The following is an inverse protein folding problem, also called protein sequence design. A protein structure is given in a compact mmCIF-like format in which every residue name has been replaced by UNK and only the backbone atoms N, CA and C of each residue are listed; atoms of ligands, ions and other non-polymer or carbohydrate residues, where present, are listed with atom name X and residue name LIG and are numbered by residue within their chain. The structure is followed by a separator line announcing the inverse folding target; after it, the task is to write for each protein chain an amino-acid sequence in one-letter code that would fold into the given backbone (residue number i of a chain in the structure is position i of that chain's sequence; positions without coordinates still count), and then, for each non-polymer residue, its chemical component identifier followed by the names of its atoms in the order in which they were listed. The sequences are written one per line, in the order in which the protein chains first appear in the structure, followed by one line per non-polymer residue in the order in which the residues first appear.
data_IF_207249199060
#
_entry.id   IF_207249199060
#
_cell.length_a   1.000
_cell.length_b   1.000
_cell.length_c   1.000
_cell.angle_alpha   90.00
_cell.angle_beta   90.00
_cell.angle_gamma   90.00
#
_symmetry.space_group_name_H-M   'P 1'
#
loop_
_entity.id
_entity.type
_entity.pdbx_description
1 polymer ?
2 polymer ?
#
# COMPACT_ATOMS: atom_id res chain seq x y z
N UNK A 1 21.38 11.16 5.48
CA UNK A 1 21.19 10.60 6.82
C UNK A 1 21.04 9.08 6.78
N UNK A 2 21.73 8.41 7.70
CA UNK A 2 21.79 6.95 7.79
C UNK A 2 20.49 6.27 7.41
N UNK A 3 19.43 6.57 8.16
CA UNK A 3 18.12 5.98 7.88
C UNK A 3 17.68 6.24 6.44
N UNK A 4 17.71 7.51 6.02
CA UNK A 4 17.27 7.82 4.68
C UNK A 4 18.23 7.28 3.63
N UNK A 5 19.52 7.17 3.95
CA UNK A 5 20.46 6.56 3.00
C UNK A 5 20.10 5.10 2.74
N UNK A 6 19.86 4.35 3.81
CA UNK A 6 19.41 2.97 3.65
C UNK A 6 18.10 2.90 2.89
N UNK A 7 17.19 3.84 3.16
CA UNK A 7 15.91 3.84 2.46
C UNK A 7 16.10 4.04 0.96
N UNK A 8 16.94 4.99 0.57
CA UNK A 8 17.18 5.22 -0.85
C UNK A 8 17.86 4.02 -1.50
N UNK A 9 18.83 3.41 -0.82
CA UNK A 9 19.48 2.22 -1.37
C UNK A 9 18.45 1.12 -1.61
N UNK A 10 17.63 0.84 -0.60
CA UNK A 10 16.57 -0.16 -0.74
C UNK A 10 15.63 0.19 -1.89
N UNK A 11 15.29 1.48 -2.03
CA UNK A 11 14.38 1.88 -3.10
C UNK A 11 14.98 1.60 -4.46
N UNK A 12 16.24 2.00 -4.67
CA UNK A 12 16.90 1.73 -5.94
C UNK A 12 16.87 0.24 -6.23
N UNK A 13 17.23 -0.57 -5.24
CA UNK A 13 17.32 -2.02 -5.47
C UNK A 13 15.95 -2.61 -5.82
N UNK A 14 14.93 -2.30 -5.02
CA UNK A 14 13.61 -2.88 -5.24
C UNK A 14 13.06 -2.46 -6.59
N UNK A 15 13.13 -1.15 -6.90
CA UNK A 15 12.55 -0.69 -8.15
C UNK A 15 13.29 -1.27 -9.36
N UNK A 16 14.62 -1.40 -9.27
CA UNK A 16 15.35 -1.96 -10.40
C UNK A 16 15.03 -3.44 -10.59
N UNK A 17 14.90 -4.17 -9.48
CA UNK A 17 14.52 -5.59 -9.58
C UNK A 17 13.14 -5.73 -10.20
N UNK A 18 12.20 -4.87 -9.82
CA UNK A 18 10.86 -4.94 -10.40
C UNK A 18 10.90 -4.59 -11.89
N UNK A 19 11.65 -3.56 -12.26
CA UNK A 19 11.76 -3.18 -13.66
C UNK A 19 12.37 -4.28 -14.51
N UNK A 20 13.32 -5.04 -13.95
CA UNK A 20 13.91 -6.14 -14.71
C UNK A 20 12.86 -7.18 -15.11
N UNK A 21 11.76 -7.27 -14.36
CA UNK A 21 10.74 -8.25 -14.65
C UNK A 21 11.02 -9.63 -14.10
N UNK A 22 11.88 -9.72 -13.09
CA UNK A 22 12.23 -11.01 -12.51
C UNK A 22 11.07 -11.57 -11.68
N UNK A 23 11.07 -12.89 -11.52
CA UNK A 23 9.94 -13.59 -10.93
C UNK A 23 9.83 -13.26 -9.43
N UNK A 24 8.73 -13.75 -8.84
CA UNK A 24 8.41 -13.38 -7.46
C UNK A 24 9.36 -14.01 -6.44
N UNK A 25 10.01 -15.11 -6.79
CA UNK A 25 10.99 -15.70 -5.88
C UNK A 25 12.24 -14.82 -5.78
N UNK A 26 12.81 -14.46 -6.92
CA UNK A 26 13.93 -13.53 -6.95
C UNK A 26 13.53 -12.19 -6.36
N UNK A 27 12.30 -11.75 -6.63
CA UNK A 27 11.82 -10.49 -6.08
C UNK A 27 11.75 -10.56 -4.56
N UNK A 28 11.26 -11.67 -4.02
CA UNK A 28 11.19 -11.83 -2.57
C UNK A 28 12.58 -11.83 -1.95
N UNK A 29 13.54 -12.45 -2.63
CA UNK A 29 14.92 -12.42 -2.13
C UNK A 29 15.45 -10.98 -2.12
N UNK A 30 15.13 -10.21 -3.15
CA UNK A 30 15.52 -8.79 -3.17
C UNK A 30 14.89 -8.04 -2.00
N UNK A 31 13.61 -8.31 -1.73
CA UNK A 31 12.97 -7.63 -0.61
C UNK A 31 13.62 -8.01 0.71
N UNK A 32 13.91 -9.31 0.89
CA UNK A 32 14.64 -9.75 2.08
C UNK A 32 15.94 -8.97 2.24
N UNK A 33 16.70 -8.80 1.15
CA UNK A 33 18.01 -8.18 1.32
C UNK A 33 17.85 -6.68 1.60
N UNK A 34 16.81 -6.05 1.03
CA UNK A 34 16.53 -4.65 1.34
C UNK A 34 16.17 -4.47 2.80
N UNK A 35 15.33 -5.36 3.33
CA UNK A 35 14.96 -5.27 4.74
C UNK A 35 16.16 -5.53 5.63
N UNK A 36 17.05 -6.43 5.22
CA UNK A 36 18.23 -6.69 6.05
C UNK A 36 19.12 -5.45 6.14
N UNK A 37 19.28 -4.73 5.02
CA UNK A 37 20.15 -3.55 5.07
C UNK A 37 19.48 -2.41 5.85
N UNK A 38 18.16 -2.25 5.68
CA UNK A 38 17.41 -1.29 6.50
C UNK A 38 17.55 -1.60 7.98
N UNK A 39 17.47 -2.88 8.33
CA UNK A 39 17.57 -3.29 9.72
C UNK A 39 18.98 -3.08 10.25
N UNK A 40 19.99 -3.37 9.43
CA UNK A 40 21.37 -3.14 9.85
C UNK A 40 21.62 -1.68 10.14
N UNK A 41 20.89 -0.77 9.47
CA UNK A 41 21.05 0.66 9.73
C UNK A 41 20.09 1.21 10.77
N UNK A 42 19.67 0.40 11.75
CA UNK A 42 18.97 0.90 12.91
C UNK A 42 17.48 1.11 12.78
N UNK A 43 16.87 0.70 11.67
CA UNK A 43 15.43 0.80 11.51
C UNK A 43 14.77 -0.41 12.16
N UNK A 44 13.63 -0.19 12.80
CA UNK A 44 12.89 -1.28 13.41
C UNK A 44 12.54 -2.33 12.36
N UNK A 45 12.50 -3.59 12.78
CA UNK A 45 12.24 -4.68 11.84
C UNK A 45 10.91 -4.47 11.12
N UNK A 46 9.85 -4.28 11.91
CA UNK A 46 8.53 -4.03 11.35
C UNK A 46 8.54 -2.80 10.44
N UNK A 47 9.21 -1.73 10.87
CA UNK A 47 9.28 -0.52 10.06
C UNK A 47 10.03 -0.77 8.76
N UNK A 48 11.11 -1.56 8.81
CA UNK A 48 11.86 -1.87 7.59
C UNK A 48 11.00 -2.66 6.61
N UNK A 49 10.27 -3.66 7.12
CA UNK A 49 9.33 -4.39 6.26
C UNK A 49 8.29 -3.46 5.66
N UNK A 50 7.72 -2.58 6.49
CA UNK A 50 6.75 -1.62 5.99
C UNK A 50 7.32 -0.79 4.85
N UNK A 51 8.54 -0.26 5.03
CA UNK A 51 9.15 0.58 4.01
C UNK A 51 9.40 -0.19 2.73
N UNK A 52 9.86 -1.44 2.84
CA UNK A 52 10.07 -2.26 1.65
C UNK A 52 8.75 -2.46 0.90
N UNK A 53 7.71 -2.82 1.65
CA UNK A 53 6.40 -3.05 1.03
C UNK A 53 5.88 -1.79 0.34
N UNK A 54 6.03 -0.64 0.99
CA UNK A 54 5.56 0.60 0.38
C UNK A 54 6.33 0.90 -0.90
N UNK A 55 7.64 0.69 -0.89
CA UNK A 55 8.44 0.90 -2.10
C UNK A 55 7.93 0.01 -3.22
N UNK A 56 7.74 -1.27 -2.93
CA UNK A 56 7.28 -2.23 -3.94
C UNK A 56 5.93 -1.81 -4.51
N UNK A 57 4.95 -1.58 -3.63
CA UNK A 57 3.60 -1.24 -4.07
C UNK A 57 3.58 0.07 -4.85
N UNK A 58 4.32 1.07 -4.39
CA UNK A 58 4.30 2.36 -5.07
C UNK A 58 4.93 2.27 -6.45
N UNK A 59 6.02 1.52 -6.60
CA UNK A 59 6.59 1.32 -7.92
C UNK A 59 5.62 0.57 -8.82
N UNK A 60 4.99 -0.50 -8.31
CA UNK A 60 4.08 -1.28 -9.13
C UNK A 60 2.88 -0.43 -9.57
N UNK A 61 2.41 0.48 -8.72
CA UNK A 61 1.31 1.35 -9.11
C UNK A 61 1.77 2.38 -10.14
N UNK A 62 2.99 2.91 -9.98
CA UNK A 62 3.51 3.86 -10.96
C UNK A 62 3.67 3.23 -12.33
N UNK A 63 3.96 1.93 -12.40
CA UNK A 63 4.11 1.27 -13.68
C UNK A 63 2.79 0.92 -14.36
N UNK A 64 1.65 1.21 -13.73
CA UNK A 64 0.36 0.98 -14.36
C UNK A 64 0.08 -0.47 -14.68
N UNK A 65 0.37 -1.37 -13.74
CA UNK A 65 0.16 -2.79 -13.95
C UNK A 65 -1.31 -3.13 -13.87
N UNK A 66 -1.70 -4.23 -14.54
CA UNK A 66 -3.08 -4.66 -14.51
C UNK A 66 -3.47 -5.14 -13.11
N UNK A 67 -4.76 -5.40 -12.91
CA UNK A 67 -5.26 -5.71 -11.58
C UNK A 67 -4.73 -7.04 -11.07
N UNK A 68 -4.51 -8.02 -11.94
CA UNK A 68 -4.08 -9.34 -11.47
C UNK A 68 -2.63 -9.31 -11.00
N UNK A 69 -1.73 -8.79 -11.84
CA UNK A 69 -0.34 -8.66 -11.41
C UNK A 69 -0.19 -7.71 -10.23
N UNK A 70 -1.06 -6.69 -10.16
CA UNK A 70 -1.02 -5.77 -9.03
C UNK A 70 -1.43 -6.46 -7.74
N UNK A 71 -2.50 -7.27 -7.77
CA UNK A 71 -2.87 -7.99 -6.57
C UNK A 71 -1.83 -9.05 -6.21
N UNK A 72 -1.12 -9.60 -7.19
CA UNK A 72 -0.01 -10.48 -6.87
C UNK A 72 1.09 -9.73 -6.13
N UNK A 73 1.43 -8.53 -6.60
CA UNK A 73 2.39 -7.69 -5.88
C UNK A 73 1.90 -7.44 -4.45
N UNK A 74 0.61 -7.15 -4.29
CA UNK A 74 0.06 -6.92 -2.96
C UNK A 74 0.21 -8.15 -2.07
N UNK A 75 -0.05 -9.33 -2.63
CA UNK A 75 0.13 -10.57 -1.86
C UNK A 75 1.58 -10.73 -1.43
N UNK A 76 2.52 -10.38 -2.31
CA UNK A 76 3.94 -10.42 -1.95
C UNK A 76 4.22 -9.51 -0.77
N UNK A 77 3.74 -8.27 -0.84
CA UNK A 77 3.95 -7.33 0.26
C UNK A 77 3.36 -7.85 1.57
N UNK A 78 2.15 -8.41 1.50
CA UNK A 78 1.49 -8.93 2.70
C UNK A 78 2.29 -10.09 3.28
N UNK A 79 2.80 -10.97 2.41
CA UNK A 79 3.59 -12.10 2.89
C UNK A 79 4.85 -11.63 3.60
N UNK A 80 5.51 -10.59 3.06
CA UNK A 80 6.72 -10.06 3.69
C UNK A 80 6.39 -9.45 5.06
N UNK A 81 5.33 -8.64 5.11
CA UNK A 81 4.92 -8.07 6.38
C UNK A 81 4.60 -9.14 7.41
N UNK A 82 3.92 -10.22 6.98
CA UNK A 82 3.70 -11.36 7.85
C UNK A 82 5.02 -11.93 8.35
N UNK A 83 5.95 -12.22 7.42
CA UNK A 83 7.25 -12.78 7.79
C UNK A 83 8.01 -11.91 8.78
N UNK A 84 7.69 -10.63 8.87
CA UNK A 84 8.33 -9.84 9.92
C UNK A 84 7.38 -9.51 11.07
N UNK A 85 6.67 -10.54 11.53
CA UNK A 85 5.91 -10.47 12.77
C UNK A 85 4.67 -9.61 12.76
N UNK A 86 4.26 -9.10 11.60
CA UNK A 86 3.04 -8.31 11.53
C UNK A 86 1.85 -9.24 11.36
N UNK A 87 0.83 -9.04 12.19
CA UNK A 87 -0.42 -9.80 12.06
C UNK A 87 -0.94 -9.68 10.64
N UNK A 88 -1.43 -10.80 10.09
CA UNK A 88 -1.86 -10.82 8.70
C UNK A 88 -2.96 -9.79 8.43
N UNK A 89 -3.89 -9.61 9.37
CA UNK A 89 -4.92 -8.59 9.18
C UNK A 89 -4.29 -7.20 9.13
N UNK A 90 -3.40 -6.92 10.07
CA UNK A 90 -2.66 -5.66 10.06
C UNK A 90 -1.78 -5.53 8.82
N UNK A 91 -1.23 -6.65 8.34
CA UNK A 91 -0.39 -6.60 7.14
C UNK A 91 -1.20 -6.21 5.91
N UNK A 92 -2.35 -6.86 5.70
CA UNK A 92 -3.22 -6.50 4.59
C UNK A 92 -3.69 -5.06 4.72
N UNK A 93 -4.04 -4.64 5.94
CA UNK A 93 -4.47 -3.27 6.17
C UNK A 93 -3.39 -2.29 5.74
N UNK A 94 -2.13 -2.55 6.15
CA UNK A 94 -1.03 -1.67 5.77
C UNK A 94 -0.84 -1.65 4.26
N UNK A 95 -0.88 -2.82 3.60
CA UNK A 95 -0.66 -2.85 2.17
C UNK A 95 -1.75 -2.09 1.42
N UNK A 96 -3.01 -2.34 1.79
CA UNK A 96 -4.12 -1.62 1.18
C UNK A 96 -3.98 -0.12 1.42
N UNK A 97 -3.53 0.27 2.61
CA UNK A 97 -3.33 1.68 2.93
C UNK A 97 -2.27 2.30 2.02
N UNK A 98 -1.15 1.59 1.85
CA UNK A 98 -0.08 2.05 0.96
C UNK A 98 -0.65 2.33 -0.42
N UNK A 99 -1.33 1.32 -0.97
CA UNK A 99 -1.88 1.42 -2.32
C UNK A 99 -2.82 2.62 -2.45
N UNK A 100 -3.79 2.72 -1.54
CA UNK A 100 -4.84 3.74 -1.68
C UNK A 100 -4.27 5.14 -1.44
N UNK A 101 -3.35 5.29 -0.48
CA UNK A 101 -2.72 6.57 -0.25
C UNK A 101 -1.92 7.02 -1.47
N UNK A 102 -1.16 6.11 -2.07
CA UNK A 102 -0.42 6.47 -3.27
C UNK A 102 -1.35 6.86 -4.40
N UNK A 103 -2.47 6.14 -4.54
CA UNK A 103 -3.43 6.47 -5.60
C UNK A 103 -4.03 7.85 -5.40
N UNK A 104 -4.37 8.20 -4.16
CA UNK A 104 -4.95 9.52 -3.92
C UNK A 104 -3.91 10.63 -4.11
N UNK A 105 -2.66 10.37 -3.72
CA UNK A 105 -1.60 11.36 -3.92
C UNK A 105 -1.29 11.57 -5.39
N UNK A 106 -1.45 10.53 -6.22
CA UNK A 106 -1.22 10.70 -7.66
C UNK A 106 -2.28 11.57 -8.33
N UNK A 107 -3.41 11.82 -7.68
CA UNK A 107 -4.47 12.58 -8.32
C UNK A 107 -5.24 11.79 -9.35
N UNK A 108 -5.35 10.48 -9.16
CA UNK A 108 -6.01 9.62 -10.13
C UNK A 108 -7.52 9.88 -10.13
N UNK A 109 -8.13 9.77 -11.31
CA UNK A 109 -9.54 10.08 -11.47
C UNK A 109 -10.40 9.05 -10.73
N UNK A 110 -11.69 9.35 -10.63
CA UNK A 110 -12.56 8.60 -9.74
C UNK A 110 -12.88 7.22 -10.29
N UNK A 111 -13.02 7.10 -11.61
CA UNK A 111 -13.32 5.79 -12.21
C UNK A 111 -12.22 4.79 -11.92
N UNK A 112 -10.96 5.22 -11.97
CA UNK A 112 -9.84 4.34 -11.67
C UNK A 112 -9.62 4.20 -10.17
N UNK A 113 -9.91 5.25 -9.40
CA UNK A 113 -9.77 5.18 -7.95
C UNK A 113 -10.74 4.16 -7.35
N UNK A 114 -11.93 4.02 -7.95
CA UNK A 114 -12.85 3.01 -7.46
C UNK A 114 -12.33 1.61 -7.74
N UNK A 115 -11.66 1.40 -8.88
CA UNK A 115 -11.03 0.11 -9.14
C UNK A 115 -9.93 -0.18 -8.12
N UNK A 116 -9.12 0.84 -7.79
CA UNK A 116 -8.08 0.66 -6.76
C UNK A 116 -8.71 0.29 -5.43
N UNK A 117 -9.79 0.98 -5.05
CA UNK A 117 -10.49 0.65 -3.82
C UNK A 117 -11.00 -0.78 -3.84
N UNK A 118 -11.59 -1.20 -4.96
CA UNK A 118 -12.10 -2.57 -5.06
C UNK A 118 -10.98 -3.58 -4.91
N UNK A 119 -9.79 -3.26 -5.42
CA UNK A 119 -8.65 -4.17 -5.30
C UNK A 119 -8.22 -4.30 -3.84
N UNK A 120 -8.13 -3.16 -3.14
CA UNK A 120 -7.79 -3.21 -1.71
C UNK A 120 -8.82 -4.00 -0.93
N UNK A 121 -10.10 -3.85 -1.28
CA UNK A 121 -11.16 -4.62 -0.63
C UNK A 121 -11.00 -6.10 -0.93
N UNK A 122 -10.63 -6.44 -2.18
CA UNK A 122 -10.41 -7.84 -2.51
C UNK A 122 -9.32 -8.45 -1.64
N UNK A 123 -8.22 -7.74 -1.43
CA UNK A 123 -7.13 -8.37 -0.68
C UNK A 123 -7.47 -8.44 0.82
N UNK A 124 -8.13 -7.40 1.35
CA UNK A 124 -8.57 -7.47 2.75
C UNK A 124 -9.55 -8.63 2.96
N UNK A 125 -10.51 -8.80 2.03
CA UNK A 125 -11.45 -9.90 2.13
C UNK A 125 -10.76 -11.25 2.00
N UNK A 126 -9.79 -11.34 1.08
CA UNK A 126 -9.05 -12.60 0.90
C UNK A 126 -8.25 -12.95 2.14
N UNK A 127 -7.84 -11.96 2.93
CA UNK A 127 -7.13 -12.29 4.16
C UNK A 127 -8.03 -12.91 5.21
N UNK A 128 -9.23 -12.38 5.39
CA UNK A 128 -10.16 -13.08 6.25
C UNK A 128 -11.01 -12.17 7.08
N UNK A 129 -11.34 -11.01 6.52
CA UNK A 129 -12.21 -10.04 7.15
C UNK A 129 -13.45 -9.90 6.30
N UNK A 130 -14.56 -9.56 6.96
CA UNK A 130 -15.83 -9.42 6.24
C UNK A 130 -15.73 -8.33 5.19
N UNK A 131 -16.56 -8.44 4.15
CA UNK A 131 -16.57 -7.42 3.10
C UNK A 131 -16.98 -6.07 3.64
N UNK A 132 -17.95 -6.06 4.57
CA UNK A 132 -18.36 -4.80 5.19
C UNK A 132 -17.19 -4.17 5.93
N UNK A 133 -16.50 -4.94 6.77
CA UNK A 133 -15.35 -4.41 7.49
C UNK A 133 -14.24 -3.98 6.53
N UNK A 134 -14.02 -4.74 5.46
CA UNK A 134 -12.95 -4.40 4.52
C UNK A 134 -13.27 -3.10 3.79
N UNK A 135 -14.50 -2.95 3.32
CA UNK A 135 -14.91 -1.71 2.67
C UNK A 135 -14.85 -0.54 3.64
N UNK A 136 -15.24 -0.77 4.89
CA UNK A 136 -15.15 0.29 5.89
C UNK A 136 -13.70 0.68 6.14
N UNK A 137 -12.80 -0.29 6.16
CA UNK A 137 -11.37 0.01 6.31
C UNK A 137 -10.85 0.82 5.13
N UNK A 138 -11.20 0.40 3.91
CA UNK A 138 -10.80 1.15 2.72
C UNK A 138 -11.29 2.59 2.79
N UNK A 139 -12.60 2.76 3.01
CA UNK A 139 -13.17 4.09 3.14
C UNK A 139 -12.48 4.89 4.24
N UNK A 140 -12.16 4.23 5.35
CA UNK A 140 -11.48 4.92 6.44
C UNK A 140 -10.13 5.45 5.98
N UNK A 141 -9.34 4.58 5.34
CA UNK A 141 -8.01 4.99 4.90
C UNK A 141 -8.11 6.18 3.95
N UNK A 142 -9.05 6.10 3.01
CA UNK A 142 -9.18 7.16 2.01
C UNK A 142 -9.58 8.47 2.67
N UNK A 143 -10.58 8.44 3.54
CA UNK A 143 -11.08 9.64 4.20
C UNK A 143 -10.00 10.27 5.07
N UNK A 144 -9.30 9.43 5.86
CA UNK A 144 -8.25 9.97 6.72
C UNK A 144 -7.14 10.61 5.91
N UNK A 145 -6.72 9.97 4.82
CA UNK A 145 -5.62 10.53 4.06
C UNK A 145 -6.04 11.83 3.38
N UNK A 146 -7.26 11.87 2.85
CA UNK A 146 -7.75 13.09 2.20
C UNK A 146 -7.87 14.23 3.20
N UNK A 147 -8.37 13.95 4.41
CA UNK A 147 -8.48 14.99 5.42
C UNK A 147 -7.11 15.43 5.93
N UNK A 148 -6.13 14.53 5.94
CA UNK A 148 -4.79 14.89 6.39
C UNK A 148 -4.04 15.71 5.35
N UNK A 149 -4.34 15.53 4.08
CA UNK A 149 -3.74 16.37 3.04
C UNK A 149 -4.33 17.77 2.98
N UNK A 150 -5.18 18.15 3.93
CA UNK A 150 -5.75 19.49 3.95
C UNK A 150 -6.58 19.81 2.74
N UNK A 151 -7.28 18.82 2.18
CA UNK A 151 -8.07 19.03 0.98
C UNK A 151 -9.27 19.93 1.28
N UNK A 152 -9.75 20.62 0.24
CA UNK A 152 -10.87 21.53 0.40
C UNK A 152 -12.19 20.77 0.55
N UNK A 153 -13.21 21.49 1.01
CA UNK A 153 -14.53 20.89 1.28
C UNK A 153 -15.10 20.20 0.04
N UNK A 154 -14.80 20.74 -1.13
CA UNK A 154 -15.30 20.18 -2.40
C UNK A 154 -14.72 18.79 -2.65
N UNK A 155 -13.39 18.69 -2.62
CA UNK A 155 -12.73 17.41 -2.76
C UNK A 155 -13.14 16.46 -1.63
N UNK A 156 -13.35 16.97 -0.43
CA UNK A 156 -13.82 16.14 0.67
C UNK A 156 -15.18 15.53 0.36
N UNK A 157 -16.11 16.32 -0.18
CA UNK A 157 -17.40 15.74 -0.56
C UNK A 157 -17.25 14.71 -1.66
N UNK A 158 -16.38 14.97 -2.63
CA UNK A 158 -16.17 13.97 -3.69
C UNK A 158 -15.63 12.66 -3.10
N UNK A 159 -14.66 12.77 -2.20
CA UNK A 159 -14.09 11.59 -1.55
C UNK A 159 -15.16 10.85 -0.74
N UNK A 160 -15.95 11.57 0.03
CA UNK A 160 -17.00 10.94 0.82
C UNK A 160 -18.00 10.23 -0.06
N UNK A 161 -18.37 10.84 -1.19
CA UNK A 161 -19.32 10.20 -2.09
C UNK A 161 -18.73 8.93 -2.69
N UNK A 162 -17.45 8.95 -3.06
CA UNK A 162 -16.80 7.74 -3.55
C UNK A 162 -16.84 6.65 -2.49
N UNK A 163 -16.52 7.01 -1.24
CA UNK A 163 -16.52 6.03 -0.16
C UNK A 163 -17.92 5.47 0.08
N UNK A 164 -18.93 6.32 -0.03
CA UNK A 164 -20.30 5.88 0.21
C UNK A 164 -20.74 4.92 -0.90
N UNK A 165 -20.38 5.23 -2.15
CA UNK A 165 -20.63 4.28 -3.23
C UNK A 165 -19.98 2.93 -2.94
N UNK A 166 -18.72 2.95 -2.49
CA UNK A 166 -18.04 1.71 -2.10
C UNK A 166 -18.86 0.94 -1.08
N UNK A 167 -19.29 1.61 -0.01
CA UNK A 167 -19.96 0.92 1.08
C UNK A 167 -21.32 0.37 0.66
N UNK A 168 -22.11 1.15 -0.07
CA UNK A 168 -23.41 0.63 -0.49
C UNK A 168 -23.29 -0.35 -1.65
N UNK A 169 -22.13 -0.46 -2.27
CA UNK A 169 -21.88 -1.55 -3.20
C UNK A 169 -21.39 -2.82 -2.51
N UNK A 170 -20.75 -2.70 -1.34
CA UNK A 170 -20.19 -3.87 -0.69
C UNK A 170 -20.75 -4.11 0.71
N UNK A 171 -22.08 -4.21 0.83
CA UNK A 171 -22.69 -4.63 2.07
C UNK A 171 -23.67 -3.66 2.70
N UNK A 172 -23.80 -2.43 2.20
CA UNK A 172 -24.76 -1.48 2.78
C UNK A 172 -25.67 -0.95 1.69
N UNK B 1 -11.84 2.83 14.28
CA UNK B 1 -11.04 3.80 13.56
C UNK B 1 -9.59 3.69 14.00
N UNK B 2 -8.72 3.21 13.11
CA UNK B 2 -7.31 3.08 13.40
C UNK B 2 -6.53 4.23 12.77
N UNK B 3 -5.78 5.02 13.56
CA UNK B 3 -4.97 6.08 12.97
C UNK B 3 -3.96 5.53 11.99
N UNK B 4 -3.58 6.35 11.03
CA UNK B 4 -2.73 5.93 9.92
C UNK B 4 -1.54 6.86 9.80
N UNK B 5 -0.34 6.29 9.71
CA UNK B 5 0.89 7.07 9.61
C UNK B 5 1.06 7.65 8.21
N UNK B 6 1.70 8.81 8.09
CA UNK B 6 1.77 9.49 6.79
C UNK B 6 2.63 8.72 5.79
N UNK B 7 2.16 8.68 4.56
CA UNK B 7 2.88 8.00 3.49
C UNK B 7 4.16 8.77 3.15
N UNK B 8 5.19 8.02 2.74
CA UNK B 8 6.44 8.61 2.29
C UNK B 8 6.49 8.60 0.78
N UNK B 9 6.66 9.74 0.11
CA UNK B 9 6.66 9.76 -1.36
C UNK B 9 7.80 8.94 -1.92
N UNK B 10 7.57 8.38 -3.11
CA UNK B 10 8.56 7.51 -3.72
C UNK B 10 9.60 8.33 -4.46
N UNK B 11 10.85 7.87 -4.41
CA UNK B 11 11.91 8.54 -5.13
C UNK B 11 11.66 8.51 -6.63
N UNK B 12 12.21 9.49 -7.39
CA UNK B 12 11.90 9.64 -8.82
C UNK B 12 12.08 8.37 -9.64
#
# INVERSE_FOLDING_TARGET
DREEAAFLAASILIQHAHEQGKDDRELEKILEIAIRILEKNGVDREEAAFLAASILIQHAHEQGKDDRELEKILEIAIRILEKNGVDREEAAFLAASILIQHAHEQGKDDRELEKILEIAIRILEKNGVDREEAAFLAASILIQHAHEQGKDDRELEKILEIAIRILEKNGV
LRPLRPLRPLRP
#
